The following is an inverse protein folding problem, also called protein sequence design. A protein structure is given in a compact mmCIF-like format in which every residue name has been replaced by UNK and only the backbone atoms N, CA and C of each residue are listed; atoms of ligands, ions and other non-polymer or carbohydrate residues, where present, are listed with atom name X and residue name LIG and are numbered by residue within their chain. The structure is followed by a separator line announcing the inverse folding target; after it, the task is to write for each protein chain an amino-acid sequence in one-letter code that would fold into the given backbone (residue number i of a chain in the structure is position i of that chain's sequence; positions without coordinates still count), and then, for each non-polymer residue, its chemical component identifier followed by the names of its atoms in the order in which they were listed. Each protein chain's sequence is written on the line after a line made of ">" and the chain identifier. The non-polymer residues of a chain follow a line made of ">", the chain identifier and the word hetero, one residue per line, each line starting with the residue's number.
data_IF_550561462991
#
_entry.id   IF_550561462991
#
_cell.length_a   1.000
_cell.length_b   1.000
_cell.length_c   1.000
_cell.angle_alpha   90.00
_cell.angle_beta   90.00
_cell.angle_gamma   90.00
#
_symmetry.space_group_name_H-M   'P 1'
#
loop_
_entity.id
_entity.type
_entity.pdbx_description
1 polymer ?
#
# COMPACT_ATOMS: atom_id res chain seq x y z
N UNK A 1 -15.02 2.76 -3.73
CA UNK A 1 -13.79 1.94 -3.23
C UNK A 1 -13.34 1.12 -5.03
N UNK A 2 -11.95 2.03 -4.46
CA UNK A 2 -11.31 1.97 -6.03
C UNK A 2 -11.06 0.77 -6.38
N UNK A 3 -10.52 0.46 -7.67
CA UNK A 3 -10.03 -1.10 -8.01
C UNK A 3 -8.88 -1.32 -7.33
N UNK A 4 -8.68 -2.69 -6.77
CA UNK A 4 -8.07 -3.22 -5.62
C UNK A 4 -7.96 -2.76 -3.99
N UNK A 5 -8.77 -1.74 -3.67
CA UNK A 5 -8.80 -1.73 -2.37
C UNK A 5 -9.75 -3.42 -1.48
N UNK A 6 -9.72 -3.30 -0.83
CA UNK A 6 -10.20 -4.09 0.39
C UNK A 6 -11.57 -3.43 1.06
N UNK A 7 -12.78 -4.14 0.98
CA UNK A 7 -13.43 -4.21 2.53
C UNK A 7 -13.08 -5.26 3.21
N UNK A 8 -12.41 -5.35 4.68
CA UNK A 8 -12.74 -6.68 5.54
C UNK A 8 -13.48 -6.33 6.66
N UNK A 9 -14.25 -7.50 6.84
CA UNK A 9 -15.33 -7.36 7.81
C UNK A 9 -14.80 -7.71 8.90
N UNK A 10 -15.54 -6.49 10.00
CA UNK A 10 -14.75 -6.29 11.39
C UNK A 10 -15.42 -7.10 12.61
N UNK A 11 -14.53 -7.82 12.69
CA UNK A 11 -14.87 -9.49 13.39
C UNK A 11 -14.78 -9.14 15.25
N UNK A 12 -14.99 -7.42 15.42
CA UNK A 12 -15.49 -7.72 16.95
C UNK A 12 -16.39 -6.83 17.51
N UNK A 13 -17.57 -7.31 17.94
CA UNK A 13 -18.58 -6.51 18.49
C UNK A 13 -19.51 -5.63 17.33
N UNK A 14 -20.53 -6.50 17.25
CA UNK A 14 -21.41 -5.17 16.11
C UNK A 14 -21.09 -5.12 14.64
N UNK A 15 -21.68 -4.98 13.64
CA UNK A 15 -21.66 -4.96 11.99
C UNK A 15 -20.63 -3.93 12.05
N UNK A 16 -19.62 -4.17 11.21
CA UNK A 16 -18.44 -3.22 10.98
C UNK A 16 -17.92 -3.53 9.36
N UNK A 17 -17.27 -2.35 8.45
CA UNK A 17 -16.15 -2.51 7.88
C UNK A 17 -15.03 -1.63 7.99
N UNK A 18 -13.63 -2.47 7.52
CA UNK A 18 -12.23 -1.87 7.81
C UNK A 18 -11.97 -1.31 6.01
N UNK A 19 -11.98 -0.29 5.91
CA UNK A 19 -11.87 -0.23 4.44
C UNK A 19 -9.75 -0.07 4.43
N UNK A 20 -9.23 -1.30 3.88
CA UNK A 20 -7.97 -1.10 3.36
C UNK A 20 -7.50 -0.85 1.78
N UNK A 21 -6.43 0.62 1.89
CA UNK A 21 -6.33 0.66 0.76
C UNK A 21 -5.25 -0.01 0.15
N UNK A 22 -5.09 -0.52 -0.88
CA UNK A 22 -3.56 -1.41 -1.20
C UNK A 22 -3.06 -0.54 -2.75
N UNK A 23 -1.85 -0.26 -2.46
CA UNK A 23 -1.43 0.83 -2.94
C UNK A 23 -0.10 -0.16 -4.05
N UNK A 24 -0.06 0.05 -5.65
CA UNK A 24 1.15 -0.80 -6.68
C UNK A 24 1.91 0.05 -5.90
N UNK A 25 2.88 -0.66 -6.78
CA UNK A 25 4.86 0.43 -7.62
C UNK A 25 3.98 1.68 -8.62
N UNK A 26 3.13 1.40 -9.47
CA UNK A 26 2.34 2.40 -10.18
C UNK A 26 1.47 3.34 -9.84
N UNK A 27 1.14 3.06 -8.58
CA UNK A 27 0.32 4.28 -7.97
C UNK A 27 1.00 4.90 -6.81
N UNK A 28 2.33 3.74 -6.30
CA UNK A 28 3.35 4.80 -5.40
C UNK A 28 3.93 5.78 -6.37
N UNK A 29 4.57 5.31 -7.71
CA UNK A 29 5.22 6.41 -8.63
C UNK A 29 4.30 7.61 -8.66
N UNK A 30 2.84 7.36 -9.12
CA UNK A 30 2.09 8.52 -9.38
C UNK A 30 1.90 9.48 -8.06
N UNK A 31 1.71 8.70 -6.75
CA UNK A 31 1.80 9.97 -5.24
C UNK A 31 2.71 10.29 -5.22
N UNK A 32 4.03 9.98 -5.35
CA UNK A 32 5.61 10.30 -5.55
C UNK A 32 5.57 11.53 -6.35
N UNK A 33 5.16 11.29 -7.92
CA UNK A 33 5.31 12.56 -8.82
C UNK A 33 4.40 13.73 -7.99
N UNK A 34 3.20 13.76 -7.79
CA UNK A 34 2.39 14.70 -7.10
C UNK A 34 2.55 15.30 -5.90
N UNK A 35 3.60 14.41 -5.26
CA UNK A 35 3.88 15.00 -3.92
C UNK A 35 5.22 15.43 -4.01
N UNK A 36 6.05 15.77 -5.32
CA UNK A 36 7.49 16.34 -5.53
C UNK A 36 8.65 15.52 -5.12
N UNK A 37 8.24 14.25 -4.59
CA UNK A 37 8.88 13.53 -4.46
C UNK A 37 9.79 12.57 -5.10
N UNK A 38 11.02 11.85 -5.41
CA UNK A 38 11.44 10.77 -5.98
C UNK A 38 11.56 9.56 -5.18
N UNK A 39 11.35 8.56 -6.09
CA UNK A 39 11.61 7.24 -5.42
C UNK A 39 13.06 7.06 -5.56
N UNK A 40 13.76 6.71 -4.51
CA UNK A 40 15.14 6.54 -4.75
C UNK A 40 15.80 5.24 -4.55
N UNK A 41 14.95 3.77 -4.02
CA UNK A 41 14.53 2.31 -3.99
C UNK A 41 13.35 2.10 -3.39
N UNK A 42 13.26 0.89 -4.26
CA UNK A 42 12.20 0.27 -3.93
C UNK A 42 12.36 -1.55 -4.02
N UNK A 43 11.69 -1.89 -2.80
CA UNK A 43 11.90 -3.89 -3.00
C UNK A 43 10.72 -4.00 -2.43
N UNK A 44 10.65 -5.38 -1.99
CA UNK A 44 9.74 -6.36 -1.67
C UNK A 44 10.59 -7.12 -0.23
N UNK A 45 9.67 -6.91 0.73
CA UNK A 45 10.19 -7.96 1.87
C UNK A 45 9.04 -8.41 2.38
N UNK A 46 9.43 -8.90 3.91
CA UNK A 46 8.84 -9.75 4.41
C UNK A 46 8.12 -10.61 4.33
N UNK A 47 6.94 -11.35 5.17
CA UNK A 47 6.21 -12.65 4.84
C UNK A 47 7.21 -13.63 5.20
N UNK A 48 7.15 -14.45 5.07
CA UNK A 48 7.91 -16.36 5.38
C UNK A 48 8.60 -16.00 3.31
N UNK A 49 8.10 -16.26 2.89
CA UNK A 49 9.26 -15.99 1.08
C UNK A 49 10.05 -14.68 1.10
N UNK A 50 9.91 -13.76 2.06
CA UNK A 50 10.48 -12.26 1.77
C UNK A 50 9.89 -11.41 0.86
N UNK A 51 8.79 -11.78 0.06
CA UNK A 51 8.33 -10.66 -1.18
C UNK A 51 6.62 -10.38 -0.64
N UNK A 52 6.58 -10.33 0.55
CA UNK A 52 5.23 -9.78 0.85
C UNK A 52 4.80 -8.42 0.50
N UNK A 53 5.58 -7.47 1.42
CA UNK A 53 5.01 -6.04 1.39
C UNK A 53 5.86 -5.30 0.02
N UNK A 54 5.62 -4.39 -0.87
CA UNK A 54 6.23 -3.49 -1.11
C UNK A 54 6.52 -1.94 -0.18
N UNK A 55 8.20 -1.93 -0.68
CA UNK A 55 8.62 -0.82 0.61
C UNK A 55 9.21 0.11 -1.11
N UNK A 56 9.04 1.47 -0.36
CA UNK A 56 9.30 2.35 -1.37
C UNK A 56 10.18 3.21 -0.33
N UNK A 57 11.24 4.17 -0.69
CA UNK A 57 12.47 4.91 -0.03
C UNK A 57 12.24 6.21 -1.11
N UNK A 58 11.98 7.48 -0.40
CA UNK A 58 11.65 8.44 -1.25
C UNK A 58 12.32 9.61 -0.48
N UNK A 59 13.47 10.20 -1.50
CA UNK A 59 13.72 11.65 -1.19
C UNK A 59 13.13 12.94 -1.90
N UNK A 60 13.34 14.08 -1.28
CA UNK A 60 12.49 15.50 -1.54
C UNK A 60 14.04 16.06 -2.74
#
# INVERSE_FOLDING_TARGET
>A
VEPGDYLLTWQRSGFGLRYACHIDAGQTARLAADAELRIVHQFRSDGKEGNLSLYTVLQK
#
